data_IF_980453754843
#
_entry.id   IF_980453754843
#
_cell.length_a   1.000
_cell.length_b   1.000
_cell.length_c   1.000
_cell.angle_alpha   90.00
_cell.angle_beta   90.00
_cell.angle_gamma   90.00
#
_symmetry.space_group_name_H-M   'P 1'
#
loop_
_entity.id
_entity.type
_entity.pdbx_description
1 polymer ?
#
# COMPACT_ATOMS: atom_id res chain seq x y z
N UNK A 1 -2.76 -19.26 -14.34
CA UNK A 1 -3.38 -18.59 -14.81
C UNK A 1 -4.61 -17.59 -13.85
N UNK A 2 -5.05 -18.30 -12.96
CA UNK A 2 -6.14 -17.71 -11.70
C UNK A 2 -5.06 -16.03 -11.56
N UNK A 3 -3.72 -16.63 -10.86
CA UNK A 3 -3.24 -15.55 -10.17
C UNK A 3 -2.71 -14.77 -10.36
N UNK A 4 -2.65 -14.51 -11.26
CA UNK A 4 -2.30 -13.80 -12.74
C UNK A 4 -3.46 -12.34 -12.90
N UNK A 5 -4.88 -13.38 -13.66
CA UNK A 5 -6.07 -12.74 -13.32
C UNK A 5 -6.45 -12.07 -12.01
N UNK A 6 -6.25 -12.45 -11.15
CA UNK A 6 -6.70 -12.37 -9.92
C UNK A 6 -5.96 -11.04 -9.74
N UNK A 7 -4.64 -11.17 -9.76
CA UNK A 7 -3.72 -10.29 -9.75
C UNK A 7 -3.59 -9.01 -10.72
N UNK A 8 -4.52 -8.89 -11.79
CA UNK A 8 -4.83 -8.27 -12.51
C UNK A 8 -6.36 -7.25 -12.08
N UNK A 9 -7.66 -8.05 -11.37
CA UNK A 9 -8.53 -7.63 -11.03
C UNK A 9 -8.01 -6.80 -9.88
N UNK A 10 -6.56 -6.80 -8.47
CA UNK A 10 -6.62 -6.23 -7.64
C UNK A 10 -5.52 -4.86 -8.18
N UNK A 11 -4.76 -5.18 -9.15
CA UNK A 11 -4.56 -3.93 -9.83
C UNK A 11 -5.00 -2.82 -10.77
N UNK A 12 -6.38 -3.47 -11.39
CA UNK A 12 -7.20 -2.68 -11.38
C UNK A 12 -8.41 -1.58 -10.66
N UNK A 13 -8.67 -2.42 -9.40
CA UNK A 13 -9.50 -1.61 -8.34
C UNK A 13 -8.40 -0.83 -8.04
N UNK A 14 -7.51 -0.73 -7.85
CA UNK A 14 -6.73 -0.14 -6.86
C UNK A 14 -5.66 1.09 -7.70
N UNK A 15 -6.43 1.25 -9.46
CA UNK A 15 -5.75 1.79 -9.97
C UNK A 15 -7.40 2.94 -10.35
N UNK A 16 -8.01 2.35 -9.69
CA UNK A 16 -9.30 3.61 -9.54
C UNK A 16 -9.64 4.03 -8.55
N UNK A 17 -8.75 3.59 -7.12
CA UNK A 17 -9.37 4.58 -6.30
C UNK A 17 -7.85 5.88 -5.82
N UNK A 18 -8.37 7.18 -6.00
CA UNK A 18 -7.41 8.20 -5.83
C UNK A 18 -6.91 7.97 -4.33
N UNK A 19 -7.43 7.77 -3.40
CA UNK A 19 -7.09 7.51 -1.87
C UNK A 19 -5.52 6.82 -2.17
N UNK A 20 -5.35 5.73 -3.14
CA UNK A 20 -4.65 4.31 -2.97
C UNK A 20 -2.96 5.28 -4.00
N UNK A 21 -3.78 6.21 -4.92
CA UNK A 21 -2.93 6.80 -5.92
C UNK A 21 -1.69 8.30 -4.93
N UNK A 22 -2.64 9.11 -4.02
CA UNK A 22 -2.15 10.20 -3.66
C UNK A 22 -1.36 9.18 -2.47
N UNK A 23 -1.70 8.16 -1.74
CA UNK A 23 -0.85 7.86 -0.87
C UNK A 23 0.59 7.13 -1.36
N UNK A 24 0.20 6.56 -2.55
CA UNK A 24 1.36 5.33 -2.47
C UNK A 24 2.12 5.84 -3.96
N UNK A 25 1.82 6.93 -4.45
CA UNK A 25 2.54 7.83 -5.88
C UNK A 25 3.17 6.62 -6.61
N UNK A 26 2.20 5.20 -7.34
CA UNK A 26 2.88 4.38 -7.78
C UNK A 26 4.33 4.61 -9.21
N UNK A 27 5.26 4.12 -9.28
CA UNK A 27 5.91 3.93 -10.70
C UNK A 27 6.07 2.69 -11.23
N UNK A 28 6.29 1.48 -9.59
CA UNK A 28 6.30 -0.06 -11.11
C UNK A 28 5.86 -0.45 -10.07
N UNK A 29 4.98 -1.71 -10.24
CA UNK A 29 4.16 -2.52 -9.20
C UNK A 29 4.65 -3.87 -9.40
N UNK A 30 5.11 -4.54 -8.32
CA UNK A 30 5.49 -6.06 -8.18
C UNK A 30 3.87 -6.76 -8.68
N UNK A 31 4.44 -7.78 -9.12
CA UNK A 31 2.95 -8.50 -8.87
C UNK A 31 1.85 -8.73 -8.46
N UNK A 32 0.94 -9.05 -7.88
CA UNK A 32 0.36 -9.72 -6.59
C UNK A 32 0.15 -10.76 -6.63
N UNK A 33 0.80 -10.95 -5.25
CA UNK A 33 1.11 -12.70 -4.99
C UNK A 33 -0.28 -12.81 -4.06
N UNK A 34 -0.48 -13.76 -3.88
CA UNK A 34 -1.59 -14.58 -2.94
C UNK A 34 -1.17 -15.65 -2.33
N UNK A 35 -1.73 -15.14 -0.30
CA UNK A 35 -1.33 -16.28 0.60
C UNK A 35 -2.71 -17.05 1.65
N UNK A 36 -2.58 -17.96 1.90
CA UNK A 36 -3.56 -18.40 3.04
C UNK A 36 -2.50 -18.99 3.95
N UNK A 37 -3.14 -18.91 5.38
CA UNK A 37 -3.55 -19.08 6.74
C UNK A 37 -4.53 -19.40 7.07
N UNK A 38 -4.34 -21.11 7.55
CA UNK A 38 -5.00 -21.78 8.16
C UNK A 38 -4.50 -21.48 9.65
N UNK A 39 -5.46 -22.70 10.75
CA UNK A 39 -5.06 -22.63 12.13
C UNK A 39 -4.04 -22.99 12.12
N UNK A 40 -3.01 -22.69 13.42
CA UNK A 40 -1.43 -22.65 13.49
C UNK A 40 -0.64 -21.92 12.59
N UNK A 41 -0.79 -21.37 11.31
CA UNK A 41 0.06 -21.04 10.23
C UNK A 41 0.11 -19.44 11.27
N UNK A 42 1.13 -18.97 10.41
CA UNK A 42 1.86 -17.63 10.80
C UNK A 42 2.82 -17.07 9.91
N UNK A 43 3.31 -15.92 9.89
CA UNK A 43 4.60 -15.44 9.22
C UNK A 43 5.63 -14.84 10.30
N UNK A 44 6.69 -15.54 10.37
CA UNK A 44 7.53 -14.77 11.49
C UNK A 44 7.62 -13.66 11.26
N UNK A 45 8.46 -12.23 12.47
CA UNK A 45 8.88 -11.20 12.18
C UNK A 45 10.80 -11.13 11.12
N UNK A 46 9.76 -10.13 10.21
CA UNK A 46 10.94 -10.02 9.41
C UNK A 46 10.58 -8.62 8.68
N UNK A 47 11.88 -8.39 8.02
CA UNK A 47 11.79 -6.96 7.01
C UNK A 47 11.83 -7.31 5.39
N UNK A 48 11.41 -6.66 4.53
CA UNK A 48 11.12 -7.01 3.33
C UNK A 48 12.64 -6.61 2.57
N UNK A 49 12.94 -7.41 1.93
CA UNK A 49 14.48 -7.24 0.90
C UNK A 49 13.47 -5.90 -0.22
N UNK A 50 14.72 -4.86 0.39
CA UNK A 50 14.57 -3.98 -0.26
C UNK A 50 14.81 -3.52 -1.69
N UNK A 51 15.04 -4.89 -2.45
CA UNK A 51 15.56 -4.83 -4.03
C UNK A 51 14.49 -6.30 -4.22
N UNK A 52 12.96 -6.07 -4.75
CA UNK A 52 12.07 -7.49 -5.48
C UNK A 52 12.62 -7.90 -6.96
N UNK A 53 12.88 -9.26 -7.31
CA UNK A 53 13.18 -9.27 -8.46
C UNK A 53 12.00 -10.45 -8.81
N UNK A 54 11.67 -10.24 -9.93
CA UNK A 54 10.86 -11.06 -10.86
C UNK A 54 11.50 -12.39 -11.11
N UNK A 55 12.03 -13.48 -10.46
CA UNK A 55 13.15 -14.69 -11.31
C UNK A 55 12.50 -14.91 -12.51
N UNK A 56 13.23 -15.12 -13.54
CA UNK A 56 13.10 -15.48 -14.75
C UNK A 56 12.73 -14.23 -16.21
N UNK A 57 13.34 -13.14 -15.22
CA UNK A 57 12.94 -11.72 -15.99
C UNK A 57 13.64 -11.11 -15.46
N UNK A 58 13.80 -9.81 -16.24
CA UNK A 58 14.54 -8.37 -15.97
C UNK A 58 14.12 -7.45 -15.21
N UNK A 59 12.89 -8.13 -14.98
CA UNK A 59 11.57 -6.91 -13.77
C UNK A 59 12.48 -7.14 -12.36
N UNK A 60 12.98 -5.66 -11.94
CA UNK A 60 13.25 -5.76 -10.37
C UNK A 60 12.57 -4.57 -10.28
N UNK A 61 12.25 -3.75 -8.37
CA UNK A 61 11.97 -2.93 -8.23
C UNK A 61 12.80 -2.57 -6.74
N UNK A 62 12.86 -1.22 -6.51
CA UNK A 62 12.88 -0.77 -4.81
C UNK A 62 11.25 -0.93 -4.44
N UNK A 63 11.36 -1.67 -3.20
CA UNK A 63 9.94 -1.88 -2.37
C UNK A 63 10.02 -0.81 -1.32
N UNK A 64 9.56 0.14 -1.76
CA UNK A 64 9.52 1.42 -0.88
C UNK A 64 7.95 1.07 0.25
N UNK A 65 6.92 0.48 -0.95
CA UNK A 65 5.62 0.41 -0.20
C UNK A 65 5.59 -1.22 -0.40
N UNK A 66 4.96 -2.01 1.00
CA UNK A 66 4.23 -2.89 1.16
C UNK A 66 2.34 -3.02 0.92
N UNK A 67 1.81 -3.78 0.12
CA UNK A 67 0.57 -3.85 0.05
C UNK A 67 0.17 -4.99 0.58
N UNK A 68 -1.21 -4.84 1.46
CA UNK A 68 -2.14 -6.23 1.90
C UNK A 68 -3.23 -5.65 1.15
N UNK A 69 -4.02 -6.77 0.55
CA UNK A 69 -5.80 -6.87 0.49
C UNK A 69 -6.19 -7.96 0.91
N UNK A 70 -7.00 -7.77 1.94
CA UNK A 70 -7.76 -8.66 2.63
C UNK A 70 -8.93 -8.89 1.59
N UNK A 71 -8.94 -10.45 1.56
CA UNK A 71 -9.73 -11.36 0.58
C UNK A 71 -10.98 -12.09 1.70
N UNK A 72 -10.57 -12.03 2.78
CA UNK A 72 -11.64 -12.64 3.68
C UNK A 72 -12.05 -11.30 4.95
N UNK A 73 -13.37 -11.89 4.86
CA UNK A 73 -14.30 -10.92 6.50
C UNK A 73 -13.09 -11.21 7.28
N UNK A 74 -12.72 -10.19 8.44
CA UNK A 74 -12.00 -9.86 9.60
C UNK A 74 -12.93 -11.10 10.94
N UNK A 75 -13.99 -11.07 10.82
CA UNK A 75 -14.70 -12.31 11.46
C UNK A 75 -14.90 -13.13 11.22
N UNK A 76 -14.21 -13.79 10.14
CA UNK A 76 -14.11 -15.11 9.62
C UNK A 76 -12.83 -16.28 10.17
N UNK A 77 -12.22 -15.54 10.99
CA UNK A 77 -11.06 -15.79 11.10
C UNK A 77 -10.14 -15.61 12.34
N UNK A 78 -9.38 -16.24 13.89
CA UNK A 78 -9.16 -15.58 15.15
C UNK A 78 -7.89 -15.42 14.86
N UNK A 79 -7.66 -14.41 15.32
CA UNK A 79 -5.84 -14.47 15.14
C UNK A 79 -5.19 -13.79 14.05
N UNK A 80 -4.17 -14.02 12.69
CA UNK A 80 -4.11 -13.68 11.91
C UNK A 80 -3.79 -12.52 11.61
N UNK A 81 -4.05 -11.37 12.42
CA UNK A 81 -3.43 -9.96 12.24
C UNK A 81 -2.01 -9.82 11.69
N UNK A 82 -2.08 -8.51 11.15
CA UNK A 82 -0.69 -8.13 10.30
C UNK A 82 -0.25 -7.50 11.31
N UNK A 83 1.01 -7.36 12.30
CA UNK A 83 1.59 -6.25 12.97
C UNK A 83 2.54 -5.88 11.99
N UNK A 84 2.78 -4.68 12.45
CA UNK A 84 3.71 -3.42 11.79
C UNK A 84 4.12 -2.71 12.76
N UNK A 85 5.65 -2.87 12.79
CA UNK A 85 6.53 -2.14 14.13
C UNK A 85 6.90 -0.88 13.20
N UNK A 86 6.73 0.14 13.63
CA UNK A 86 7.72 1.45 13.85
C UNK A 86 8.30 2.01 14.71
N UNK A 87 8.66 3.43 14.50
CA UNK A 87 9.05 3.91 15.76
C UNK A 87 8.53 3.97 16.76
N UNK A 88 7.63 4.21 16.67
CA UNK A 88 6.68 5.35 18.24
C UNK A 88 5.36 3.64 18.42
N UNK A 89 5.83 2.67 17.76
CA UNK A 89 4.88 1.32 18.28
C UNK A 89 4.54 0.45 17.54
N UNK A 90 3.73 -0.39 17.64
CA UNK A 90 2.97 -1.21 17.44
C UNK A 90 1.82 -1.43 16.65
N UNK A 91 1.54 -1.47 15.25
CA UNK A 91 0.38 -1.24 14.54
C UNK A 91 -0.31 -2.99 14.65
N UNK A 92 -1.21 -3.00 14.86
CA UNK A 92 -1.90 -4.36 14.77
C UNK A 92 -3.24 -4.32 13.38
N UNK A 93 -2.92 -5.07 11.78
CA UNK A 93 -4.42 -4.56 11.23
C UNK A 93 -4.62 -5.83 11.05
N UNK A 94 -6.54 -5.91 10.92
CA UNK A 94 -7.05 -6.89 10.36
C UNK A 94 -8.22 -6.44 9.65
N UNK A 95 -8.58 -5.82 8.94
CA UNK A 95 -9.31 -5.38 7.80
C UNK A 95 -10.90 -5.86 7.37
N UNK A 96 -12.02 -4.78 7.01
CA UNK A 96 -12.96 -5.94 5.89
C UNK A 96 -12.26 -6.59 4.74
N UNK A 97 -12.72 -7.33 3.88
CA UNK A 97 -12.94 -7.93 2.99
C UNK A 97 -12.37 -6.82 1.55
N UNK A 98 -11.91 -6.82 0.78
CA UNK A 98 -11.52 -6.06 -0.18
C UNK A 98 -10.80 -5.09 0.59
N UNK A 99 -10.53 -4.52 1.71
CA UNK A 99 -9.63 -3.38 1.74
C UNK A 99 -8.08 -3.55 2.03
N UNK A 100 -7.53 -2.47 2.12
CA UNK A 100 -6.01 -2.78 1.68
C UNK A 100 -5.23 -1.91 2.92
N UNK A 101 -4.31 -2.59 3.00
CA UNK A 101 -3.24 -1.69 3.93
C UNK A 101 -1.81 -1.63 3.45
N UNK A 102 -1.59 -0.25 3.49
CA UNK A 102 -0.72 0.16 2.69
C UNK A 102 0.94 0.50 3.75
N UNK A 103 1.77 -0.09 3.82
CA UNK A 103 3.35 0.51 4.53
C UNK A 103 4.22 0.33 4.21
N UNK A 104 5.43 1.22 4.75
CA UNK A 104 6.87 1.04 4.71
C UNK A 104 7.49 -0.40 4.33
N UNK A 105 7.61 -1.09 3.70
CA UNK A 105 8.35 -2.37 3.25
C UNK A 105 9.61 -2.48 4.15
N UNK A 106 10.40 -1.61 4.76
CA UNK A 106 11.42 -1.22 5.47
C UNK A 106 10.61 -1.45 7.01
N UNK A 107 9.54 -1.55 7.58
CA UNK A 107 8.85 -1.88 8.57
C UNK A 107 9.28 -3.39 9.26
N UNK A 108 9.53 -3.28 10.62
CA UNK A 108 9.40 -4.75 11.15
C UNK A 108 8.21 -5.36 11.00
N UNK A 109 8.00 -6.40 10.69
CA UNK A 109 5.97 -7.14 10.76
C UNK A 109 6.20 -8.57 10.88
N UNK A 110 4.99 -9.16 10.88
CA UNK A 110 4.74 -10.54 11.26
C UNK A 110 3.42 -10.27 11.12
N UNK A 111 2.65 -12.21 10.97
CA UNK A 111 1.70 -12.28 10.71
C UNK A 111 0.96 -13.32 11.72
N UNK A 112 0.47 -12.67 13.34
CA UNK A 112 0.03 -13.83 14.26
C UNK A 112 -0.63 -14.80 13.73
N UNK A 113 -0.29 -15.94 14.56
CA UNK A 113 -1.25 -17.63 14.52
C UNK A 113 -2.49 -17.11 13.65
N UNK A 114 -3.22 -17.90 13.14
CA UNK A 114 -4.82 -17.98 13.28
C UNK A 114 -4.78 -19.07 13.73
N UNK A 115 -5.57 -18.71 14.94
CA UNK A 115 -6.18 -19.65 15.81
C UNK A 115 -7.61 -20.31 15.39
N UNK A 116 -8.53 -19.68 14.51
CA UNK A 116 -10.02 -20.19 14.43
C UNK A 116 -10.09 -20.03 12.45
N UNK A 117 -10.12 -20.84 11.64
CA UNK A 117 -10.89 -20.45 10.01
C UNK A 117 -9.56 -20.16 9.46
N UNK A 118 -9.61 -19.13 8.52
CA UNK A 118 -8.56 -19.48 7.18
C UNK A 118 -8.49 -17.69 7.22
N UNK A 119 -7.29 -17.13 6.91
CA UNK A 119 -6.89 -15.69 6.62
C UNK A 119 -6.31 -16.03 4.95
N UNK A 120 -6.89 -15.28 4.14
CA UNK A 120 -6.77 -15.10 2.86
C UNK A 120 -6.69 -13.77 1.94
N UNK A 121 -5.25 -13.31 1.80
CA UNK A 121 -4.96 -12.14 1.32
C UNK A 121 -3.98 -12.25 0.18
N UNK A 122 -4.22 -10.78 -0.53
CA UNK A 122 -3.29 -10.44 -1.53
C UNK A 122 -2.26 -9.43 -1.13
N UNK A 123 -0.94 -9.88 -1.22
CA UNK A 123 -0.13 -9.12 -0.68
C UNK A 123 1.25 -8.53 -2.15
N UNK A 124 2.28 -7.70 -2.40
CA UNK A 124 2.92 -7.16 -3.09
C UNK A 124 3.66 -5.79 -2.63
N UNK A 125 4.63 -5.69 -3.33
CA UNK A 125 5.41 -4.32 -3.12
C UNK A 125 5.09 -3.41 -4.25
N UNK A 126 5.53 -1.97 -4.27
CA UNK A 126 5.63 -1.27 -5.01
C UNK A 126 6.54 -0.10 -5.00
N UNK A 127 7.08 0.52 -6.15
CA UNK A 127 8.11 0.92 -6.17
C UNK A 127 7.40 2.92 -6.17
N UNK A 128 7.30 3.36 -5.37
CA UNK A 128 6.59 4.82 -5.60
C UNK A 128 7.77 5.81 -6.51
N UNK A 129 7.28 6.74 -7.09
CA UNK A 129 7.73 7.48 -7.54
C UNK A 129 8.41 8.42 -6.37
N UNK A 130 8.28 8.62 -5.80
CA UNK A 130 8.43 9.45 -4.40
C UNK A 130 9.43 8.51 -3.44
N UNK A 131 10.96 7.95 -3.43
CA UNK A 131 11.30 7.19 -2.35
C UNK A 131 11.42 7.60 -1.35
N UNK A 132 11.52 8.45 -0.95
CA UNK A 132 11.47 9.33 0.95
C UNK A 132 9.98 9.19 1.73
N UNK A 133 9.96 8.58 2.17
CA UNK A 133 8.36 8.25 3.18
C UNK A 133 8.20 9.98 3.58
N UNK A 134 9.10 10.51 3.80
CA UNK A 134 8.44 11.90 4.80
C UNK A 134 7.98 12.85 3.52
N UNK A 135 8.82 12.62 2.20
CA UNK A 135 8.20 13.63 1.64
C UNK A 135 6.84 13.37 0.64
N UNK A 136 7.26 11.80 0.87
CA UNK A 136 5.32 11.02 -0.19
C UNK A 136 4.52 11.40 0.71
N UNK A 137 4.77 11.26 2.15
CA UNK A 137 3.81 12.00 3.23
C UNK A 137 3.31 13.38 3.01
N UNK A 138 4.56 14.44 2.97
CA UNK A 138 4.26 15.59 2.97
C UNK A 138 3.01 16.28 1.81
N UNK A 139 3.57 15.28 0.37
CA UNK A 139 2.55 15.02 -0.73
C UNK A 139 1.26 14.78 -0.23
N UNK A 140 1.05 13.66 0.44
CA UNK A 140 -0.64 13.36 0.64
C UNK A 140 -0.90 14.16 1.59
N UNK A 141 -0.34 14.79 2.16
CA UNK A 141 -1.06 15.89 3.30
C UNK A 141 -1.66 17.04 2.57
N UNK A 142 -0.77 17.43 1.76
CA UNK A 142 -1.00 18.31 0.70
C UNK A 142 -2.34 18.23 -0.43
N UNK A 143 -2.23 16.85 -0.88
CA UNK A 143 -3.34 16.88 -1.73
C UNK A 143 -4.61 16.21 -0.71
N UNK A 144 -4.75 15.67 0.48
CA UNK A 144 -5.62 15.79 1.06
C UNK A 144 -6.23 17.26 0.94
N UNK A 145 -5.15 17.72 1.89
CA UNK A 145 -5.73 19.31 2.37
C UNK A 145 -6.38 20.42 0.91
N UNK A 146 -5.54 20.20 -0.78
CA UNK A 146 -6.30 20.53 -1.66
C UNK A 146 -7.72 19.88 -2.03
N UNK A 147 -8.09 18.52 -2.11
CA UNK A 147 -9.30 17.73 -2.16
C UNK A 147 -10.06 18.57 -1.56
N UNK A 148 -9.85 18.66 -0.14
CA UNK A 148 -10.98 19.15 0.72
C UNK A 148 -11.27 21.28 0.44
N UNK A 149 -10.38 21.37 0.14
CA UNK A 149 -10.30 22.82 -0.27
C UNK A 149 -11.74 23.38 -1.78
N UNK A 150 -11.02 21.93 -2.89
CA UNK A 150 -11.80 21.91 -4.01
C UNK A 150 -13.14 21.87 -3.49
N UNK A 151 -13.64 21.23 -2.68
CA UNK A 151 -15.01 20.71 -1.95
C UNK A 151 -15.62 21.81 -1.25
N UNK A 152 -14.72 22.46 -0.54
CA UNK A 152 -15.37 23.96 0.27
C UNK A 152 -15.65 25.56 -0.70
N UNK A 153 -14.32 25.36 -1.68
CA UNK A 153 -13.98 26.95 -2.74
C UNK A 153 -14.45 26.50 -4.11
N UNK A 154 -14.48 25.55 -4.63
CA UNK A 154 -14.59 25.06 -6.11
C UNK A 154 -13.12 25.02 -6.58
N UNK A 155 -13.43 24.06 -7.41
CA UNK A 155 -11.92 23.79 -8.52
C UNK A 155 -11.42 25.01 -9.09
N UNK A 156 -11.96 26.03 -9.47
CA UNK A 156 -11.62 27.48 -10.11
C UNK A 156 -11.30 28.21 -9.18
N UNK A 157 -10.97 28.05 -7.92
CA UNK A 157 -10.95 29.07 -6.93
C UNK A 157 -9.10 28.96 -6.97
N UNK A 158 -8.78 31.00 -7.07
CA UNK A 158 -7.71 30.72 -6.67
C UNK A 158 -6.53 30.15 -6.31
N UNK A 159 -6.69 29.99 -4.76
CA UNK A 159 -5.63 29.27 -3.56
C UNK A 159 -6.00 27.47 -3.85
N UNK A 160 -6.92 27.32 -4.22
CA UNK A 160 -6.96 25.50 -4.96
C UNK A 160 -5.95 25.37 -5.92
N UNK A 161 -5.80 26.58 -7.02
CA UNK A 161 -5.06 26.40 -8.49
C UNK A 161 -3.28 26.27 -7.89
N UNK A 162 -3.48 27.09 -7.19
CA UNK A 162 -1.93 27.99 -6.73
C UNK A 162 -1.16 26.74 -5.80
N UNK A 163 -2.00 25.93 -4.58
CA UNK A 163 -1.87 24.97 -4.27
C UNK A 163 -1.47 23.48 -4.88
N UNK A 164 -2.68 23.25 -5.70
CA UNK A 164 -2.39 22.41 -6.95
C UNK A 164 -0.82 22.57 -7.95
N UNK A 165 -0.56 23.59 -7.88
CA UNK A 165 1.02 24.43 -8.63
C UNK A 165 2.09 23.54 -7.78
N UNK A 166 1.97 23.80 -5.77
CA UNK A 166 2.82 23.78 -5.36
C UNK A 166 3.15 22.30 -5.45
N UNK A 167 2.00 21.11 -5.03
CA UNK A 167 1.55 19.64 -5.08
C UNK A 167 2.40 19.29 -6.30
N UNK A 168 2.29 19.84 -7.87
CA UNK A 168 2.78 19.30 -8.78
C UNK A 168 4.61 19.84 -8.78
N UNK A 169 4.91 21.33 -8.28
CA UNK A 169 6.20 21.34 -8.28
C UNK A 169 6.95 20.72 -6.92
N UNK A 170 6.11 20.14 -6.26
CA UNK A 170 7.15 19.14 -4.98
C UNK A 170 7.16 17.96 -5.58
N UNK A 171 6.05 16.90 -6.06
CA UNK A 171 6.39 16.05 -7.24
C UNK A 171 7.39 15.69 -8.29
N UNK A 172 7.24 16.71 -8.62
CA UNK A 172 8.24 17.42 -9.90
C UNK A 172 10.02 17.23 -9.81
N UNK A 173 10.07 17.37 -8.22
CA UNK A 173 11.43 17.41 -7.30
C UNK A 173 11.83 16.47 -6.75
N UNK A 174 10.83 15.88 -6.58
CA UNK A 174 10.65 14.59 -5.23
C UNK A 174 10.82 12.84 -6.27
N UNK A 175 10.02 13.35 -7.16
CA UNK A 175 10.03 11.86 -8.43
C UNK A 175 11.18 11.37 -9.10
N UNK A 176 11.39 10.48 -8.72
CA UNK A 176 12.00 9.13 -9.86
C UNK A 176 11.04 8.91 -11.25
N UNK A 177 11.73 9.36 -12.37
CA UNK A 177 11.02 8.86 -13.66
C UNK A 177 11.23 7.57 -14.19
#
# INVERSE_FOLDING_TARGET
>A
AAAREAGGIVLQALGQSPLFFAAALPLKVFPPLFNRYGEGQTFGTHVDNAIRIQRGTEFRIRSDLSVTVFLEEADAYDGGELVVEDHYGVQRVKLPAGHAVVYPSSSLHHVTPVTRGRRVASFFWLQSMVRDDGARRILFDLDQSVQRLTGSLGGADRSVIELTGVYHNLLRRWADA
#
